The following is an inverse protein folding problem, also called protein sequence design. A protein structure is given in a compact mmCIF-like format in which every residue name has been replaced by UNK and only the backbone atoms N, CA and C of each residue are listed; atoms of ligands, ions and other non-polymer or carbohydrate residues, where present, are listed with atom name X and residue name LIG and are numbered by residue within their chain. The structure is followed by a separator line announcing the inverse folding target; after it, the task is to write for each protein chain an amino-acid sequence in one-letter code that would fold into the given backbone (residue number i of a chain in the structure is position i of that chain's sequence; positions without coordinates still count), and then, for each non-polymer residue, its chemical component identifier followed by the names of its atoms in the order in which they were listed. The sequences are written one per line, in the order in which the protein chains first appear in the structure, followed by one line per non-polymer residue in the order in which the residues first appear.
data_IF_961743768510
#
_entry.id   IF_961743768510
#
_cell.length_a   1.000
_cell.length_b   1.000
_cell.length_c   1.000
_cell.angle_alpha   90.00
_cell.angle_beta   90.00
_cell.angle_gamma   90.00
#
_symmetry.space_group_name_H-M   'P 1'
#
loop_
_entity.id
_entity.type
_entity.pdbx_description
1 polymer ?
#
# COMPACT_ATOMS: atom_id res chain seq x y z
N UNK A 1 2.90 -27.81 -1.59
CA UNK A 1 2.43 -26.97 -3.01
C UNK A 1 3.26 -25.87 -3.38
N UNK A 2 3.78 -25.90 -4.40
CA UNK A 2 4.35 -24.28 -4.60
C UNK A 2 3.25 -23.34 -4.73
N UNK A 3 3.52 -22.25 -4.00
CA UNK A 3 2.99 -21.32 -4.17
C UNK A 3 2.91 -20.51 -5.50
N UNK A 4 1.40 -19.97 -6.16
CA UNK A 4 1.34 -19.69 -7.44
C UNK A 4 1.84 -18.44 -7.80
N UNK A 5 2.67 -18.56 -8.52
CA UNK A 5 3.98 -17.45 -9.10
C UNK A 5 3.20 -17.00 -10.25
N UNK A 6 3.32 -15.91 -10.31
CA UNK A 6 2.44 -14.91 -11.65
C UNK A 6 3.60 -15.18 -12.60
N UNK A 7 2.94 -16.20 -13.94
CA UNK A 7 3.28 -16.29 -15.05
C UNK A 7 3.89 -15.61 -16.08
N UNK A 8 1.95 -14.53 -16.29
CA UNK A 8 2.52 -13.69 -17.50
C UNK A 8 1.04 -12.60 -16.77
N UNK A 9 2.14 -11.62 -17.96
CA UNK A 9 1.07 -10.33 -18.25
C UNK A 9 0.30 -10.08 -17.34
N UNK A 10 -1.07 -11.27 -18.11
CA UNK A 10 -2.77 -11.29 -17.53
C UNK A 10 -2.18 -11.10 -15.56
N UNK A 11 -1.81 -12.41 -15.05
CA UNK A 11 -1.24 -13.01 -13.81
C UNK A 11 -0.82 -11.57 -13.16
N UNK A 12 0.17 -11.07 -14.38
CA UNK A 12 0.70 -9.43 -13.39
C UNK A 12 -0.06 -8.52 -13.51
N UNK A 13 -1.18 -8.07 -14.36
CA UNK A 13 -2.19 -6.97 -14.27
C UNK A 13 -3.19 -7.62 -13.16
N UNK A 14 -3.20 -8.67 -12.74
CA UNK A 14 -3.98 -9.26 -11.89
C UNK A 14 -3.81 -8.52 -10.11
N UNK A 15 -2.63 -9.36 -10.33
CA UNK A 15 -2.03 -8.56 -8.59
C UNK A 15 -1.37 -7.36 -8.64
N UNK A 16 -1.60 -6.94 -9.36
CA UNK A 16 -1.18 -5.10 -9.70
C UNK A 16 -2.42 -4.78 -9.22
N UNK A 17 -3.42 -5.22 -9.81
CA UNK A 17 -5.12 -4.65 -9.31
C UNK A 17 -5.59 -4.97 -8.05
N UNK A 18 -4.83 -6.25 -7.29
CA UNK A 18 -4.89 -6.41 -6.06
C UNK A 18 -4.28 -5.50 -5.49
N UNK A 19 -2.77 -5.46 -5.35
CA UNK A 19 -2.36 -4.60 -4.72
C UNK A 19 -2.91 -3.14 -4.65
N UNK A 20 -3.07 -2.04 -5.92
CA UNK A 20 -3.63 -1.32 -5.44
C UNK A 20 -5.53 -1.18 -4.64
N UNK A 21 -6.26 -2.50 -4.60
CA UNK A 21 -7.44 -2.38 -3.90
C UNK A 21 -6.78 -2.47 -2.69
N UNK A 22 -5.83 -2.97 -2.11
CA UNK A 22 -4.90 -3.40 -0.95
C UNK A 22 -4.60 -1.79 -0.47
N UNK A 23 -3.78 -1.22 -0.75
CA UNK A 23 -3.47 0.01 -0.82
C UNK A 23 -4.39 1.23 -0.48
N UNK A 24 -5.27 1.03 -1.24
CA UNK A 24 -6.67 1.98 -1.26
C UNK A 24 -7.15 1.82 -0.11
N UNK A 25 -7.40 0.27 0.28
CA UNK A 25 -8.18 -0.26 1.72
C UNK A 25 -7.44 -0.33 3.07
N UNK A 26 -6.35 -0.34 2.58
CA UNK A 26 -5.08 0.44 4.19
C UNK A 26 -5.25 1.56 4.71
N UNK A 27 -5.18 2.64 3.50
CA UNK A 27 -5.59 4.38 3.13
C UNK A 27 -6.80 4.60 4.15
N UNK A 28 -7.83 3.99 3.94
CA UNK A 28 -9.13 4.09 4.49
C UNK A 28 -9.29 3.62 5.93
N UNK A 29 -8.60 2.42 6.15
CA UNK A 29 -8.60 1.99 7.27
C UNK A 29 -7.78 3.07 8.22
N UNK A 30 -6.69 3.20 8.29
CA UNK A 30 -5.83 4.47 8.63
C UNK A 30 -6.44 5.94 8.93
N UNK A 31 -7.13 6.06 8.10
CA UNK A 31 -7.57 7.35 8.23
C UNK A 31 -9.10 7.29 9.19
N UNK A 32 -10.00 6.28 8.73
CA UNK A 32 -10.98 6.20 9.83
C UNK A 32 -10.42 6.07 11.67
N UNK A 33 -9.74 4.91 11.41
CA UNK A 33 -8.53 5.21 13.04
C UNK A 33 -8.72 6.56 13.50
N UNK A 34 -7.51 7.47 12.52
CA UNK A 34 -7.24 8.45 13.02
C UNK A 34 -8.16 9.71 13.18
N UNK A 35 -9.44 9.85 12.50
CA UNK A 35 -10.08 10.76 12.89
C UNK A 35 -11.82 9.80 13.72
N UNK A 36 -11.35 8.70 14.45
CA UNK A 36 -12.07 8.43 15.24
C UNK A 36 -11.37 8.87 16.95
N UNK A 37 -10.36 10.08 16.56
CA UNK A 37 -9.37 9.64 17.95
C UNK A 37 -10.32 11.00 18.73
N UNK A 38 -10.15 11.53 20.11
CA UNK A 38 -10.66 12.54 20.43
C UNK A 38 -9.77 13.41 20.38
N UNK A 39 -10.22 14.78 19.67
CA UNK A 39 -9.15 16.20 19.37
C UNK A 39 -8.58 17.46 20.81
N UNK A 40 -9.89 16.98 21.73
CA UNK A 40 -9.70 18.02 22.71
C UNK A 40 -10.03 17.87 23.94
N UNK A 41 -9.54 18.39 25.23
CA UNK A 41 -9.89 18.13 26.38
C UNK A 41 -11.38 18.21 26.98
N UNK A 42 -12.14 18.62 26.25
CA UNK A 42 -14.17 18.95 26.16
C UNK A 42 -14.57 17.57 26.29
N UNK A 43 -13.50 16.36 25.18
CA UNK A 43 -13.92 14.78 25.15
C UNK A 43 -13.60 13.93 26.11
N UNK A 44 -13.38 14.70 27.81
CA UNK A 44 -12.73 13.71 28.23
C UNK A 44 -11.29 13.56 28.39
N UNK A 45 -10.66 14.19 27.70
CA UNK A 45 -8.97 14.09 27.96
C UNK A 45 -8.35 15.07 29.45
N UNK A 46 -7.06 15.16 30.04
CA UNK A 46 -6.66 15.72 30.41
C UNK A 46 -5.39 16.51 28.91
N UNK A 47 -5.07 17.52 29.28
CA UNK A 47 -4.58 18.13 28.56
C UNK A 47 -2.79 17.09 27.82
N UNK A 48 -2.42 16.94 28.73
CA UNK A 48 -1.63 15.79 28.47
C UNK A 48 -1.65 14.66 27.35
N UNK A 49 -2.92 14.56 28.12
CA UNK A 49 -3.46 13.14 26.98
C UNK A 49 -3.72 13.90 25.68
N UNK A 50 -4.44 14.62 25.62
CA UNK A 50 -4.79 15.32 24.53
C UNK A 50 -3.88 15.66 23.37
N UNK A 51 -2.58 16.17 23.87
CA UNK A 51 -1.17 16.19 23.11
C UNK A 51 -0.79 15.14 22.55
N UNK A 52 -0.84 13.81 23.21
CA UNK A 52 -0.14 12.41 23.17
C UNK A 52 -1.23 11.77 21.85
N UNK A 53 -2.64 12.09 22.21
CA UNK A 53 -3.43 11.74 21.25
C UNK A 53 -3.85 12.46 19.79
N UNK A 54 -3.04 14.08 19.99
CA UNK A 54 -2.84 14.84 18.52
C UNK A 54 -1.25 13.72 17.86
N UNK A 55 -0.57 13.62 18.72
CA UNK A 55 0.59 12.82 18.23
C UNK A 55 0.24 11.54 17.21
N UNK A 56 -0.67 10.57 18.16
CA UNK A 56 -0.74 9.51 17.41
C UNK A 56 -1.55 9.79 16.12
N UNK A 57 -2.63 10.66 16.20
CA UNK A 57 -3.35 11.20 14.46
C UNK A 57 -2.92 11.61 13.88
N UNK A 58 -1.33 12.17 13.92
CA UNK A 58 -0.34 12.52 13.15
C UNK A 58 0.37 10.96 12.58
N UNK A 59 0.57 10.42 13.61
CA UNK A 59 1.17 9.44 13.11
C UNK A 59 0.33 8.15 11.99
N UNK A 60 -0.88 8.46 12.79
CA UNK A 60 -2.01 7.49 11.79
C UNK A 60 -2.67 7.87 10.21
N UNK A 61 -2.71 9.39 10.21
CA UNK A 61 -2.32 10.19 8.77
C UNK A 61 -1.37 10.22 8.01
N UNK A 62 -0.03 10.21 8.76
CA UNK A 62 1.42 9.91 7.98
C UNK A 62 1.48 8.39 6.66
N UNK A 63 0.89 7.33 7.60
CA UNK A 63 0.73 6.41 7.30
C UNK A 63 -0.50 6.19 6.18
N UNK A 64 -1.32 6.56 6.56
CA UNK A 64 -2.34 6.57 5.67
C UNK A 64 -1.80 7.66 4.45
N UNK A 65 -1.29 8.20 4.38
CA UNK A 65 -0.48 9.56 2.87
C UNK A 65 0.48 8.47 2.19
N UNK A 66 1.32 7.47 3.36
CA UNK A 66 2.20 6.31 2.62
C UNK A 66 1.21 5.52 1.22
N UNK A 67 0.42 4.44 2.33
CA UNK A 67 -0.96 3.94 1.25
C UNK A 67 -1.21 5.00 0.07
N UNK A 68 -1.58 5.89 0.29
CA UNK A 68 -1.91 6.74 -1.07
C UNK A 68 -0.65 6.94 -2.35
N UNK A 69 0.17 7.11 -1.52
CA UNK A 69 1.44 6.72 -2.46
C UNK A 69 1.74 5.63 -2.97
N UNK A 70 1.81 4.50 -2.19
CA UNK A 70 1.91 3.06 -2.85
C UNK A 70 0.40 2.72 -3.90
N UNK A 71 -0.82 3.40 -3.69
CA UNK A 71 -1.61 3.19 -4.28
C UNK A 71 -1.24 3.93 -5.87
N UNK A 72 -0.29 5.45 -5.86
CA UNK A 72 0.31 5.94 -6.92
C UNK A 72 0.73 5.14 -7.63
N UNK A 73 1.73 4.87 -6.93
CA UNK A 73 2.46 3.99 -7.91
C UNK A 73 2.35 2.27 -8.09
N UNK A 74 1.80 1.59 -7.29
CA UNK A 74 0.63 0.69 -8.18
C UNK A 74 0.01 1.00 -9.48
N UNK A 75 -0.65 1.98 -9.20
CA UNK A 75 -1.42 2.46 -10.52
C UNK A 75 -0.86 2.81 -11.47
N UNK A 76 0.86 3.64 -11.48
CA UNK A 76 1.82 3.50 -12.35
C UNK A 76 2.17 2.17 -13.08
N UNK A 77 2.54 0.77 -12.19
CA UNK A 77 3.02 -0.03 -12.73
C UNK A 77 1.67 -0.64 -13.30
N UNK A 78 0.83 -0.13 -12.61
CA UNK A 78 -0.60 -0.94 -13.65
C UNK A 78 -0.72 -0.62 -15.23
N UNK A 79 -0.54 0.88 -15.18
CA UNK A 79 -0.24 1.75 -16.47
C UNK A 79 0.37 1.30 -17.56
N UNK A 80 1.87 1.04 -16.83
CA UNK A 80 3.08 1.10 -17.19
C UNK A 80 2.83 -0.32 -18.12
N UNK A 81 2.59 -1.21 -17.92
CA UNK A 81 2.24 -2.57 -18.12
C UNK A 81 0.86 -2.88 -19.26
N UNK A 82 0.04 -1.53 -19.25
CA UNK A 82 -0.94 -1.42 -20.06
C UNK A 82 -2.44 -1.58 -19.48
N UNK A 83 -2.36 -1.89 -18.23
CA UNK A 83 -3.78 -1.58 -17.45
C UNK A 83 -4.29 -0.17 -17.44
N UNK A 84 -5.31 0.02 -16.81
CA UNK A 84 -5.99 1.33 -16.29
C UNK A 84 -5.42 1.40 -14.92
N UNK A 85 -5.93 2.34 -14.76
CA UNK A 85 -5.93 2.88 -12.97
C UNK A 85 -6.63 2.28 -12.54
N UNK A 86 -6.32 1.62 -11.13
CA UNK A 86 -7.27 0.68 -10.32
C UNK A 86 -8.15 1.69 -8.96
N UNK A 87 -9.19 2.50 -8.90
CA UNK A 87 -9.36 2.85 -7.86
C UNK A 87 -10.97 2.44 -6.95
N UNK A 88 -11.27 1.29 -7.40
CA UNK A 88 -12.10 0.53 -7.21
C UNK A 88 -11.62 -0.31 -5.89
N UNK A 89 -12.48 -0.57 -5.09
CA UNK A 89 -11.84 -1.81 -3.69
C UNK A 89 -13.39 -2.31 -3.64
N UNK A 90 -13.34 -3.24 -2.80
CA UNK A 90 -15.09 -3.78 -2.25
C UNK A 90 -15.03 -2.95 -1.13
N UNK A 91 -16.82 -3.11 -0.83
CA UNK A 91 -17.01 -2.06 0.75
C UNK A 91 -16.75 -2.54 1.60
N UNK A 92 -16.51 -1.89 3.07
CA UNK A 92 -16.12 -2.27 4.49
C UNK A 92 -17.78 -3.12 4.74
N UNK A 93 -17.13 -4.28 5.76
CA UNK A 93 -16.39 -4.81 6.38
C UNK A 93 -15.99 -6.16 5.18
N UNK A 94 -14.91 -6.34 4.58
CA UNK A 94 -14.27 -7.37 4.14
C UNK A 94 -14.27 -8.54 4.52
N UNK A 95 -14.03 -9.57 4.49
CA UNK A 95 -13.91 -11.17 5.09
C UNK A 95 -12.74 -11.21 4.93
N UNK A 96 -11.93 -11.90 6.03
CA UNK A 96 -10.45 -12.32 5.59
C UNK A 96 -10.62 -14.01 4.44
N UNK A 97 -9.32 -13.76 3.61
CA UNK A 97 -9.32 -13.87 2.23
C UNK A 97 -9.85 -13.42 1.04
N UNK A 98 -10.54 -12.25 0.95
CA UNK A 98 -10.76 -11.30 0.14
C UNK A 98 -9.98 -10.90 -0.98
N UNK A 99 -8.75 -10.90 -0.70
CA UNK A 99 -7.63 -10.68 -1.43
C UNK A 99 -7.17 -11.87 -1.49
N UNK A 100 -7.61 -13.08 -1.40
CA UNK A 100 -6.61 -14.12 -1.49
C UNK A 100 -5.26 -14.39 -0.07
N UNK A 101 -5.28 -12.97 0.88
CA UNK A 101 -4.72 -12.97 1.66
C UNK A 101 -5.75 -13.09 3.01
N UNK A 102 -4.90 -13.76 3.97
CA UNK A 102 -5.85 -13.81 5.37
C UNK A 102 -6.18 -12.82 6.61
N UNK A 103 -6.54 -11.70 5.65
CA UNK A 103 -6.11 -10.29 6.42
C UNK A 103 -7.84 -9.68 6.05
N UNK A 104 -8.57 -9.51 7.76
CA UNK A 104 -9.88 -8.98 7.62
C UNK A 104 -9.69 -7.21 7.30
N UNK A 105 -10.47 -6.81 6.86
CA UNK A 105 -10.37 -5.52 6.53
C UNK A 105 -11.54 -4.69 6.75
N UNK A 106 -11.84 -3.73 8.01
CA UNK A 106 -12.69 -2.99 8.53
C UNK A 106 -12.48 -1.66 9.01
N UNK A 107 -13.37 -0.60 9.09
CA UNK A 107 -13.94 0.41 9.74
C UNK A 107 -13.75 0.48 10.84
N UNK A 108 -12.82 0.71 11.89
CA UNK A 108 -12.98 0.49 13.35
C UNK A 108 -12.02 1.87 14.02
N UNK A 109 -13.12 2.37 15.04
CA UNK A 109 -12.23 2.85 15.58
C UNK A 109 -10.44 2.36 16.24
N UNK A 110 -9.58 3.61 16.47
CA UNK A 110 -8.56 3.39 17.47
C UNK A 110 -8.86 2.79 18.38
N UNK A 111 -8.44 1.57 18.51
CA UNK A 111 -8.41 0.26 19.52
C UNK A 111 -7.03 -0.73 19.23
N UNK A 112 -6.81 -0.93 20.63
CA UNK A 112 -5.73 -2.61 20.44
C UNK A 112 -6.05 -3.18 19.81
N UNK A 113 -7.22 -3.46 19.06
CA UNK A 113 -7.29 -4.66 18.21
C UNK A 113 -7.18 -4.12 16.97
N UNK A 114 -7.17 -2.83 16.63
CA UNK A 114 -6.83 -2.07 15.36
C UNK A 114 -5.43 -2.19 15.41
N UNK A 115 -4.83 -1.69 16.43
CA UNK A 115 -3.62 -1.61 16.51
C UNK A 115 -3.11 -2.61 16.32
N UNK A 116 -3.56 -4.12 16.42
CA UNK A 116 -2.89 -5.31 16.50
C UNK A 116 -3.20 -6.01 14.96
N UNK A 117 -4.06 -5.43 14.59
CA UNK A 117 -4.40 -5.70 12.70
C UNK A 117 -3.26 -4.72 12.00
N UNK A 118 -3.20 -3.56 12.28
CA UNK A 118 -1.82 -2.93 11.61
C UNK A 118 -0.67 -3.27 11.69
N UNK A 119 -0.63 -3.76 12.62
CA UNK A 119 0.89 -4.83 13.08
C UNK A 119 1.32 -5.38 12.57
N UNK A 120 -0.39 -6.57 12.26
CA UNK A 120 -0.51 -7.80 11.64
C UNK A 120 0.12 -7.41 10.10
N UNK A 121 -0.21 -6.24 9.21
CA UNK A 121 -0.38 -6.16 8.24
C UNK A 121 1.14 -5.56 7.47
N UNK A 122 1.80 -4.74 8.47
CA UNK A 122 3.40 -4.62 8.22
C UNK A 122 4.17 -5.63 8.85
N UNK A 123 3.60 -6.71 9.18
CA UNK A 123 5.06 -7.45 9.93
C UNK A 123 5.52 -8.28 8.90
N UNK A 124 7.34 -7.79 8.77
CA UNK A 124 7.72 -8.53 8.07
C UNK A 124 7.53 -10.24 7.74
N UNK A 125 7.87 -10.66 6.71
CA UNK A 125 7.88 -12.22 6.87
C UNK A 125 8.88 -12.84 7.39
N UNK A 126 8.28 -13.58 8.50
CA UNK A 126 9.37 -14.70 8.63
C UNK A 126 9.77 -15.83 8.35
N UNK A 127 11.31 -16.20 7.54
CA UNK A 127 11.65 -17.33 6.51
C UNK A 127 10.55 -18.75 7.54
N UNK A 128 9.53 -19.10 5.92
CA UNK A 128 8.83 -19.96 6.91
C UNK A 128 8.89 -21.30 7.68
N UNK A 129 8.50 -21.40 9.07
CA UNK A 129 7.60 -22.28 9.41
C UNK A 129 6.67 -22.84 9.00
N UNK A 130 6.62 -23.84 8.37
CA UNK A 130 5.42 -24.44 7.62
C UNK A 130 4.04 -24.44 8.94
N UNK A 131 3.47 -23.89 8.97
CA UNK A 131 2.75 -24.27 10.18
C UNK A 131 0.92 -24.33 9.65
N UNK A 132 0.57 -25.42 9.69
CA UNK A 132 -0.74 -26.51 9.62
C UNK A 132 -2.08 -25.05 10.20
N UNK A 133 -2.48 -24.81 9.07
CA UNK A 133 -3.55 -23.97 9.60
C UNK A 133 -3.89 -22.82 8.72
N UNK A 134 -3.47 -22.49 7.82
CA UNK A 134 -3.58 -21.33 6.91
C UNK A 134 -4.25 -21.96 5.49
N UNK A 135 -5.53 -21.95 5.15
CA UNK A 135 -5.99 -22.21 3.82
C UNK A 135 -5.49 -22.03 2.92
N UNK A 136 -4.76 -23.95 2.06
CA UNK A 136 -3.96 -23.82 1.21
C UNK A 136 -4.28 -23.37 -0.03
N UNK A 137 -5.64 -22.68 -0.21
CA UNK A 137 -6.59 -21.66 -1.44
C UNK A 137 -6.34 -20.42 -1.31
N UNK A 138 -5.49 -20.12 -0.45
CA UNK A 138 -5.09 -18.20 -0.19
C UNK A 138 -3.58 -18.14 -1.54
N UNK A 139 -4.11 -16.98 -2.38
CA UNK A 139 -2.95 -17.13 -3.54
C UNK A 139 -1.97 -16.16 -3.10
N UNK A 140 -1.76 -15.56 -2.15
CA UNK A 140 -0.56 -14.68 -1.09
C UNK A 140 -0.84 -14.79 0.20
N UNK A 141 0.57 -15.43 1.04
CA UNK A 141 0.59 -15.48 2.04
C UNK A 141 0.66 -13.82 2.95
N UNK A 142 0.76 -13.27 2.77
CA UNK A 142 0.97 -11.78 3.52
C UNK A 142 0.94 -10.50 1.72
N UNK A 143 0.95 -9.40 2.47
CA UNK A 143 0.91 -7.89 1.63
C UNK A 143 2.44 -8.29 1.07
N UNK A 144 3.60 -8.67 1.65
CA UNK A 144 4.60 -8.61 1.25
C UNK A 144 4.73 -9.78 0.49
N UNK A 145 4.49 -10.89 0.19
CA UNK A 145 4.62 -11.89 -0.16
C UNK A 145 3.84 -11.48 -1.77
N UNK A 146 2.59 -11.37 -1.85
CA UNK A 146 2.28 -10.23 -3.35
C UNK A 146 3.60 -9.38 -3.49
N UNK A 147 4.07 -8.45 -2.97
CA UNK A 147 4.82 -7.60 -3.52
C UNK A 147 6.43 -8.25 -4.24
N UNK A 148 6.63 -8.88 -3.56
CA UNK A 148 7.73 -10.16 -3.64
C UNK A 148 7.61 -10.97 -5.19
N UNK A 149 6.32 -11.42 -5.13
CA UNK A 149 6.16 -12.36 -6.27
C UNK A 149 6.12 -11.03 -7.50
N UNK A 150 4.75 -9.91 -7.36
CA UNK A 150 5.44 -9.06 -8.26
C UNK A 150 6.35 -8.24 -8.81
N UNK A 151 7.83 -8.65 -7.55
CA UNK A 151 8.98 -8.06 -8.00
C UNK A 151 9.85 -9.45 -8.91
N UNK A 152 9.42 -10.45 -8.52
CA UNK A 152 10.16 -11.29 -9.75
C UNK A 152 9.45 -11.41 -10.96
N UNK A 153 8.48 -11.11 -10.98
CA UNK A 153 7.79 -10.91 -12.16
C UNK A 153 8.17 -9.64 -13.17
N UNK A 154 8.37 -8.68 -12.58
CA UNK A 154 9.11 -7.96 -13.61
C UNK A 154 10.34 -8.04 -13.75
N UNK A 155 11.15 -8.81 -13.22
CA UNK A 155 12.71 -8.90 -12.91
C UNK A 155 12.52 -10.41 -14.63
N UNK A 156 12.00 -11.21 -14.60
CA UNK A 156 11.76 -12.56 -15.31
C UNK A 156 11.35 -11.69 -16.77
N UNK A 157 10.18 -11.14 -16.80
CA UNK A 157 9.63 -10.85 -18.33
C UNK A 157 10.22 -10.06 -18.82
N UNK A 158 10.04 -10.21 -20.23
CA UNK A 158 10.97 -9.73 -21.29
C UNK A 158 10.10 -8.29 -21.44
N UNK A 159 11.27 -7.05 -20.75
CA UNK A 159 11.52 -6.13 -20.87
C UNK A 159 10.55 -5.74 -21.95
N UNK A 160 11.18 -5.76 -23.38
CA UNK A 160 10.98 -5.38 -24.68
C UNK A 160 9.45 -5.63 -24.95
N UNK A 161 8.52 -6.50 -24.41
CA UNK A 161 7.47 -6.45 -24.23
C UNK A 161 5.92 -6.06 -23.34
N UNK A 162 7.13 -5.90 -21.86
CA UNK A 162 6.09 -5.62 -21.22
C UNK A 162 5.76 -4.31 -20.86
N UNK A 163 6.48 -3.55 -21.60
CA UNK A 163 6.41 -2.11 -20.55
C UNK A 163 5.86 -1.19 -22.59
N UNK A 164 4.10 -1.63 -22.17
CA UNK A 164 3.55 -1.08 -23.40
C UNK A 164 2.34 0.35 -23.09
N UNK A 165 2.19 0.48 -22.01
CA UNK A 165 1.43 1.69 -21.36
C UNK A 165 1.91 3.09 -21.99
N UNK A 166 1.03 3.98 -22.17
CA UNK A 166 1.53 5.39 -22.35
C UNK A 166 1.85 5.73 -20.53
N UNK A 167 3.47 6.26 -21.32
CA UNK A 167 3.80 7.12 -19.91
C UNK A 167 3.01 8.33 -19.52
N UNK A 168 2.32 9.26 -19.92
CA UNK A 168 2.01 10.41 -19.99
C UNK A 168 0.42 10.34 -19.20
N UNK A 169 -0.30 8.72 -19.44
CA UNK A 169 -1.21 8.25 -18.07
C UNK A 169 -0.90 8.20 -17.10
N UNK A 170 0.02 8.31 -16.68
CA UNK A 170 1.29 7.67 -15.50
C UNK A 170 1.18 9.07 -14.73
N UNK A 171 1.30 9.61 -12.96
CA UNK A 171 1.28 9.96 -12.18
C UNK A 171 2.95 10.48 -11.87
N UNK A 172 3.20 11.33 -11.16
CA UNK A 172 4.69 11.96 -10.92
C UNK A 172 4.35 13.18 -10.27
N UNK A 173 5.51 13.42 -8.97
CA UNK A 173 5.30 14.68 -8.18
C UNK A 173 5.36 15.90 -9.33
N UNK A 174 5.90 16.06 -10.49
CA UNK A 174 5.73 17.19 -11.30
C UNK A 174 4.22 17.57 -11.64
N UNK A 175 3.43 16.38 -12.12
CA UNK A 175 1.65 16.68 -12.04
C UNK A 175 1.56 16.90 -10.89
N UNK A 176 1.68 16.10 -9.64
CA UNK A 176 0.86 16.67 -8.44
C UNK A 176 1.40 18.08 -8.12
N UNK A 177 2.72 18.79 -8.45
CA UNK A 177 2.84 20.37 -7.81
C UNK A 177 2.08 21.08 -9.37
N UNK A 178 2.13 20.82 -10.53
CA UNK A 178 1.57 21.57 -11.76
C UNK A 178 0.29 21.96 -11.65
N UNK A 179 -0.60 21.50 -10.50
CA UNK A 179 -2.01 21.71 -10.91
C UNK A 179 -2.50 23.64 -10.40
N UNK A 180 -1.48 24.38 -9.86
CA UNK A 180 -1.80 25.40 -9.59
C UNK A 180 -0.85 26.42 -9.42
N UNK A 181 -0.55 27.80 -10.29
CA UNK A 181 0.14 28.33 -10.23
C UNK A 181 0.20 29.40 -8.60
N UNK A 182 1.67 29.31 -8.59
CA UNK A 182 1.53 29.80 -6.80
C UNK A 182 1.60 28.57 -5.90
N UNK A 183 1.11 27.23 -6.06
CA UNK A 183 0.95 26.23 -5.04
C UNK A 183 2.27 25.26 -4.88
N UNK A 184 3.15 25.39 -3.90
CA UNK A 184 4.36 24.91 -3.70
C UNK A 184 4.03 23.79 -2.62
N UNK A 185 2.52 23.08 -2.28
CA UNK A 185 2.31 22.07 -1.88
C UNK A 185 3.15 21.19 -2.39
N UNK A 186 4.31 20.82 -1.17
CA UNK A 186 4.59 20.07 -1.32
C UNK A 186 3.70 18.46 -0.16
N UNK A 187 3.02 17.56 -1.25
CA UNK A 187 2.38 16.74 -0.66
C UNK A 187 3.17 15.52 0.22
N UNK A 188 3.95 15.29 0.34
CA UNK A 188 5.26 14.71 1.06
C UNK A 188 5.25 13.37 0.20
N UNK A 189 4.10 13.14 -0.79
CA UNK A 189 4.70 12.14 -1.81
C UNK A 189 5.96 11.80 -2.79
N UNK A 190 6.03 10.47 -2.94
CA UNK A 190 7.56 10.65 -3.95
C UNK A 190 6.88 9.23 -4.85
N UNK A 191 6.09 9.98 -5.99
CA UNK A 191 5.68 9.48 -7.21
C UNK A 191 6.62 9.69 -8.70
N UNK A 192 6.76 8.79 -9.46
CA UNK A 192 7.44 8.65 -9.94
C UNK A 192 7.48 7.70 -11.35
N UNK A 193 7.38 7.74 -12.62
CA UNK A 193 6.71 6.96 -13.54
C UNK A 193 7.64 6.19 -13.32
N UNK A 194 6.50 4.62 -13.91
CA UNK A 194 7.45 3.48 -14.47
C UNK A 194 7.57 3.01 -16.14
N UNK A 195 8.59 3.32 -16.62
CA UNK A 195 8.60 2.94 -17.99
C UNK A 195 9.81 2.03 -18.20
N UNK A 196 10.29 1.17 -17.79
CA UNK A 196 11.25 0.03 -17.69
C UNK A 196 11.23 -0.62 -16.45
N UNK A 197 12.41 -1.54 -16.51
CA UNK A 197 12.46 -2.48 -15.65
C UNK A 197 12.88 -1.79 -13.75
N UNK A 198 13.58 -1.21 -14.56
CA UNK A 198 15.06 -0.34 -12.86
C UNK A 198 13.52 0.41 -12.04
N UNK A 199 12.45 1.53 -13.03
CA UNK A 199 11.65 2.35 -12.37
C UNK A 199 10.79 1.23 -11.69
N UNK A 200 10.50 0.16 -12.50
CA UNK A 200 9.34 -0.55 -11.82
C UNK A 200 9.58 -1.21 -10.72
N UNK A 201 11.02 -1.75 -10.57
CA UNK A 201 11.66 -2.67 -9.36
C UNK A 201 12.16 -1.41 -8.21
N UNK A 202 12.12 -0.05 -8.58
CA UNK A 202 12.48 0.87 -7.75
C UNK A 202 11.25 1.51 -7.37
N UNK A 203 9.65 0.75 -7.72
CA UNK A 203 8.76 1.36 -6.88
C UNK A 203 8.18 0.23 -6.27
N UNK A 204 8.63 -1.17 -6.56
CA UNK A 204 8.35 -2.21 -5.61
C UNK A 204 8.90 -1.75 -4.42
N UNK A 205 10.16 -1.53 -4.62
CA UNK A 205 11.35 -1.50 -2.98
C UNK A 205 10.44 -0.70 -2.61
N UNK A 206 10.49 0.43 -2.97
CA UNK A 206 9.92 1.78 -2.14
C UNK A 206 8.69 1.18 -1.47
N UNK A 207 7.43 0.53 -1.90
CA UNK A 207 6.81 0.40 -1.66
C UNK A 207 6.72 -0.75 -0.23
N UNK A 208 7.55 -1.97 -0.42
CA UNK A 208 8.39 -2.76 0.62
C UNK A 208 8.67 -1.44 1.34
N UNK A 209 9.29 -1.16 1.70
CA UNK A 209 10.70 -0.88 2.71
C UNK A 209 9.95 0.43 3.17
N UNK A 210 8.29 1.42 2.94
CA UNK A 210 8.03 2.12 3.81
C UNK A 210 6.59 1.25 4.28
N UNK A 211 6.37 -0.04 4.01
CA UNK A 211 5.40 -0.70 4.21
C UNK A 211 5.51 -1.62 5.17
N UNK A 212 7.14 -2.04 5.54
CA UNK A 212 7.69 -2.72 6.49
C UNK A 212 8.01 -1.62 7.56
N UNK A 213 7.23 0.15 7.98
CA UNK A 213 7.53 0.52 8.96
C UNK A 213 8.84 1.24 9.46
N UNK A 214 10.18 1.04 8.72
CA UNK A 214 11.33 1.23 8.01
C UNK A 214 11.04 2.61 8.29
N UNK A 215 11.89 3.59 9.58
CA UNK A 215 12.05 4.47 9.78
C UNK A 215 12.98 5.12 8.53
N UNK A 216 11.98 6.50 7.63
CA UNK A 216 12.80 7.10 6.73
C UNK A 216 14.21 7.19 7.21
N UNK A 217 15.31 7.07 5.86
CA UNK A 217 16.34 7.71 6.55
C UNK A 217 16.30 9.32 6.83
N UNK A 218 16.26 9.69 7.74
CA UNK A 218 16.95 11.27 8.42
C UNK A 218 18.07 11.64 7.57
N UNK A 219 17.48 12.48 6.34
CA UNK A 219 18.79 12.85 6.03
C UNK A 219 19.38 13.72 6.91
N UNK A 220 20.89 13.54 7.03
CA UNK A 220 21.77 14.15 8.08
C UNK A 220 22.23 14.93 7.08
#
# INVERSE_FOLDING_TARGET
MDTPQIQTRDDLLFALTLAAELEHSLSCQYLFAAYSLKKNPEEGLTWPQAVLVQEWTTVLTEIARQEMEHLGLANNLLTAIGGAPHFRRPNFPQPAGAYGIALRAELEPLSLTALDRFIAYEKPEEPASHEDGVPVDLQYRSIHDLYRQIEEAFTRMDEATLFIGPPEAQVDNDVMHQERVGDTRNYGVKLFRVTDRASALRAVEQIIEEGEGAPEPTDR
#
